data_IF_903414113439
#
_entry.id   IF_903414113439
#
_cell.length_a   1.000
_cell.length_b   1.000
_cell.length_c   1.000
_cell.angle_alpha   90.00
_cell.angle_beta   90.00
_cell.angle_gamma   90.00
#
_symmetry.space_group_name_H-M   'P 1'
#
loop_
_entity.id
_entity.type
_entity.pdbx_description
1 polymer ?
#
# COMPACT_ATOMS: atom_id res chain seq x y z
N UNK A 1 12.01 -2.17 -23.18
CA UNK A 1 11.83 -2.26 -21.95
C UNK A 1 12.82 -2.69 -21.11
N UNK A 2 13.30 -1.49 -20.47
CA UNK A 2 14.23 -1.51 -19.24
C UNK A 2 13.71 -2.39 -18.31
N UNK A 3 14.54 -3.54 -18.40
CA UNK A 3 13.81 -4.78 -16.42
C UNK A 3 13.84 -3.94 -15.45
N UNK A 4 12.74 -3.20 -14.99
CA UNK A 4 13.52 -2.33 -13.65
C UNK A 4 13.84 -3.71 -12.57
N UNK A 5 14.60 -3.75 -12.33
CA UNK A 5 15.69 -4.25 -11.23
C UNK A 5 14.86 -3.89 -10.08
N UNK A 6 14.78 -4.78 -9.26
CA UNK A 6 14.70 -4.27 -7.49
C UNK A 6 15.95 -3.84 -7.16
N UNK A 7 16.02 -2.33 -6.34
CA UNK A 7 16.67 -1.66 -5.77
C UNK A 7 18.15 -2.30 -5.81
N UNK A 8 18.96 -2.93 -6.78
CA UNK A 8 20.00 -3.46 -6.58
C UNK A 8 21.37 -1.84 -7.09
N UNK A 9 20.74 -1.16 -7.28
CA UNK A 9 21.55 0.30 -7.78
C UNK A 9 21.23 1.61 -6.61
N UNK A 10 22.00 1.93 -6.05
CA UNK A 10 22.18 2.85 -5.21
C UNK A 10 22.54 3.93 -5.46
N UNK A 11 22.54 5.66 -5.26
CA UNK A 11 21.40 5.31 -4.46
C UNK A 11 19.92 5.53 -5.48
N UNK A 12 19.24 5.54 -4.50
CA UNK A 12 17.24 5.45 -5.37
C UNK A 12 17.29 6.53 -5.01
N UNK A 13 16.14 7.68 -6.00
CA UNK A 13 15.66 9.00 -6.05
C UNK A 13 14.54 8.67 -5.31
N UNK A 14 14.21 9.63 -4.37
CA UNK A 14 13.02 9.49 -3.35
C UNK A 14 12.55 10.94 -3.64
N UNK A 15 11.46 11.21 -4.20
CA UNK A 15 10.73 12.69 -4.39
C UNK A 15 9.75 12.46 -3.56
N UNK A 16 9.81 14.19 -2.45
CA UNK A 16 8.25 14.32 -2.18
C UNK A 16 7.61 15.85 -2.55
N UNK A 17 6.65 15.92 -3.37
CA UNK A 17 6.29 17.02 -3.72
C UNK A 17 4.72 17.39 -2.53
N UNK A 18 4.67 18.41 -2.13
CA UNK A 18 4.07 18.87 -0.66
C UNK A 18 3.81 20.68 -0.89
N UNK A 19 2.57 20.40 0.61
CA UNK A 19 2.63 22.07 0.52
C UNK A 19 3.53 22.32 1.70
N UNK A 20 4.13 23.87 1.33
CA UNK A 20 4.63 24.71 2.10
C UNK A 20 4.73 24.40 3.63
N UNK A 21 3.62 24.19 4.19
CA UNK A 21 3.03 24.41 5.50
C UNK A 21 3.71 23.19 6.10
N UNK A 22 3.98 21.86 5.39
CA UNK A 22 4.57 20.68 6.15
C UNK A 22 5.59 20.62 6.05
N UNK A 23 6.45 21.32 5.35
CA UNK A 23 8.07 21.52 5.61
C UNK A 23 8.74 20.97 6.93
N UNK A 24 8.20 21.88 7.86
CA UNK A 24 9.12 21.30 8.95
C UNK A 24 8.14 20.14 9.57
N UNK A 25 7.61 19.57 9.45
CA UNK A 25 6.98 18.26 9.77
C UNK A 25 7.42 16.92 9.11
N UNK A 26 7.65 17.48 7.86
CA UNK A 26 8.59 16.20 7.39
C UNK A 26 9.72 16.02 7.47
N UNK A 27 10.53 16.75 8.05
CA UNK A 27 12.01 16.28 8.43
C UNK A 27 12.51 15.75 8.68
N UNK A 28 11.94 15.08 9.96
CA UNK A 28 12.13 13.53 10.23
C UNK A 28 11.93 12.35 9.25
N UNK A 29 11.08 12.12 8.47
CA UNK A 29 10.97 11.32 7.54
C UNK A 29 12.33 11.79 6.00
N UNK A 30 12.13 12.91 6.10
CA UNK A 30 13.72 13.18 5.19
C UNK A 30 14.89 12.90 5.14
N UNK A 31 14.93 13.00 6.75
CA UNK A 31 16.49 12.31 7.59
C UNK A 31 16.37 10.89 7.74
N UNK A 32 15.00 10.47 8.01
CA UNK A 32 15.55 8.99 8.08
C UNK A 32 15.54 7.89 6.85
N UNK A 33 14.46 8.77 5.61
CA UNK A 33 14.69 8.44 3.97
C UNK A 33 16.31 8.52 3.54
N UNK A 34 17.01 9.70 3.88
CA UNK A 34 18.52 9.96 3.72
C UNK A 34 19.20 8.74 4.37
N UNK A 35 19.30 8.86 5.53
CA UNK A 35 20.12 7.77 6.50
C UNK A 35 19.56 6.67 5.86
N UNK A 36 18.60 5.64 5.28
CA UNK A 36 18.46 4.48 4.71
C UNK A 36 19.18 4.61 2.99
N UNK A 37 19.86 5.85 2.67
CA UNK A 37 20.28 5.88 1.43
C UNK A 37 19.87 6.14 0.21
N UNK A 38 18.20 6.27 0.67
CA UNK A 38 17.71 7.29 -0.45
C UNK A 38 18.57 8.64 -0.91
N UNK A 39 18.44 9.01 -2.30
CA UNK A 39 18.65 10.09 -2.51
C UNK A 39 17.14 11.03 -2.23
N UNK A 40 16.51 11.63 -1.15
CA UNK A 40 15.86 12.51 -1.21
C UNK A 40 15.86 13.69 -1.86
N UNK A 41 14.55 14.27 -2.46
CA UNK A 41 14.28 15.94 -3.13
C UNK A 41 12.94 15.82 -3.10
N UNK A 42 13.06 17.16 -2.21
CA UNK A 42 11.96 18.01 -1.99
C UNK A 42 11.32 18.94 -2.95
N UNK A 43 9.89 19.17 -3.28
CA UNK A 43 9.48 19.95 -3.87
C UNK A 43 8.42 20.48 -3.26
N UNK A 44 8.26 22.11 -3.63
CA UNK A 44 7.37 22.49 -2.58
C UNK A 44 5.91 23.54 -3.39
N UNK A 45 4.68 23.46 -3.36
CA UNK A 45 3.54 23.95 -4.35
C UNK A 45 4.04 25.59 -4.78
N UNK A 46 4.95 25.87 -3.81
CA UNK A 46 5.03 27.33 -3.65
C UNK A 46 6.24 27.65 -4.34
N UNK A 47 7.05 26.89 -4.68
CA UNK A 47 8.52 26.97 -5.36
C UNK A 47 7.89 27.27 -6.70
N UNK A 48 8.39 28.29 -7.74
CA UNK A 48 7.57 28.54 -9.44
C UNK A 48 8.48 27.13 -10.08
N UNK A 49 9.24 26.29 -10.12
CA UNK A 49 9.42 25.46 -10.16
C UNK A 49 9.39 24.54 -10.81
N UNK A 50 8.13 24.05 -9.18
CA UNK A 50 7.38 22.66 -8.99
C UNK A 50 5.61 23.58 -9.58
N UNK A 51 5.53 24.46 -8.95
CA UNK A 51 4.08 24.92 -8.93
C UNK A 51 3.30 24.44 -8.37
N UNK A 52 1.84 24.97 -8.11
CA UNK A 52 0.63 23.65 -7.97
C UNK A 52 -0.53 23.64 -8.87
N UNK A 53 -0.06 23.45 -9.81
CA UNK A 53 -1.03 22.59 -10.17
C UNK A 53 -0.83 21.04 -11.07
N UNK A 54 -1.58 20.62 -11.30
CA UNK A 54 -1.30 19.03 -11.75
C UNK A 54 -0.28 18.83 -12.78
N UNK A 55 -0.61 20.28 -13.93
CA UNK A 55 0.22 20.00 -15.37
C UNK A 55 1.86 20.72 -14.64
N UNK A 56 1.94 21.70 -14.04
CA UNK A 56 3.12 22.28 -13.27
C UNK A 56 4.22 21.34 -12.77
N UNK A 57 3.62 20.45 -11.55
CA UNK A 57 3.64 18.95 -10.87
C UNK A 57 4.34 18.43 -12.27
N UNK A 58 3.47 17.66 -12.78
CA UNK A 58 3.83 16.38 -13.55
C UNK A 58 5.31 17.29 -15.06
N UNK A 59 5.13 18.29 -15.22
CA UNK A 59 6.30 18.91 -16.07
C UNK A 59 7.31 19.00 -15.22
N UNK A 60 7.50 19.35 -14.11
CA UNK A 60 8.84 18.97 -12.77
C UNK A 60 9.16 17.61 -12.73
N UNK A 61 8.51 17.06 -12.16
CA UNK A 61 8.58 15.49 -12.07
C UNK A 61 9.13 14.74 -13.60
N UNK A 62 8.68 14.90 -14.59
CA UNK A 62 8.87 14.26 -16.20
C UNK A 62 10.19 15.09 -16.52
N UNK A 63 10.32 16.29 -16.20
CA UNK A 63 11.77 16.78 -16.34
C UNK A 63 12.59 16.27 -15.76
N UNK A 64 12.44 15.62 -14.37
CA UNK A 64 13.10 14.96 -13.42
C UNK A 64 13.77 14.10 -13.95
N UNK A 65 12.66 13.03 -14.64
CA UNK A 65 12.88 11.85 -14.92
C UNK A 65 14.10 11.65 -16.07
N UNK A 66 13.58 12.50 -17.03
CA UNK A 66 14.08 12.28 -18.59
C UNK A 66 15.38 13.01 -18.73
N UNK A 67 16.04 13.91 -18.20
CA UNK A 67 17.25 14.73 -17.34
C UNK A 67 17.23 14.42 -16.19
N UNK A 68 17.62 13.47 -15.81
CA UNK A 68 18.13 13.66 -14.54
C UNK A 68 19.61 14.43 -14.48
N UNK A 69 20.15 15.28 -13.57
CA UNK A 69 21.17 16.45 -13.40
C UNK A 69 22.38 15.33 -13.03
N UNK A 70 22.24 14.57 -11.62
CA UNK A 70 22.79 13.59 -11.58
C UNK A 70 23.23 12.10 -11.80
N UNK A 71 22.14 11.70 -13.12
CA UNK A 71 22.05 10.28 -13.86
C UNK A 71 21.25 9.83 -13.54
N UNK A 72 20.81 9.61 -12.19
CA UNK A 72 19.87 8.83 -11.28
C UNK A 72 18.08 9.51 -11.63
N UNK A 73 17.12 8.65 -12.54
CA UNK A 73 15.67 8.55 -12.43
C UNK A 73 15.35 8.80 -11.40
N UNK A 74 13.91 9.58 -10.97
CA UNK A 74 13.36 9.43 -9.48
C UNK A 74 12.55 7.79 -9.73
N UNK A 75 12.16 7.48 -9.04
CA UNK A 75 11.83 6.05 -8.21
C UNK A 75 10.22 5.96 -7.87
N UNK A 76 10.55 7.22 -6.61
CA UNK A 76 9.48 6.90 -5.66
C UNK A 76 8.94 8.41 -5.73
N UNK A 77 7.91 8.61 -5.51
CA UNK A 77 6.77 9.68 -5.00
C UNK A 77 5.81 9.75 -3.99
N UNK A 78 6.48 10.58 -3.13
CA UNK A 78 5.25 10.81 -2.37
C UNK A 78 4.58 12.24 -2.04
N UNK A 79 3.72 12.36 -2.37
CA UNK A 79 2.60 13.35 -2.37
C UNK A 79 2.38 13.71 -1.26
N UNK A 80 2.26 14.59 -0.88
CA UNK A 80 1.70 14.97 1.23
C UNK A 80 0.92 16.05 0.62
N UNK A 81 -0.49 15.95 1.09
CA UNK A 81 -1.46 17.18 1.27
C UNK A 81 -2.53 16.09 0.74
N UNK A 82 -3.85 16.78 1.33
CA UNK A 82 -5.20 16.63 0.62
C UNK A 82 -4.85 17.69 -1.10
N UNK A 83 -5.57 17.08 -1.45
CA UNK A 83 -6.69 17.60 -3.11
C UNK A 83 -6.53 18.97 -3.22
N UNK A 84 -6.70 19.86 -1.78
CA UNK A 84 -6.77 21.48 -1.54
C UNK A 84 -5.45 22.06 -1.79
N UNK A 85 -4.37 21.11 -0.87
CA UNK A 85 -2.88 21.27 -0.48
C UNK A 85 -1.91 21.47 -1.84
N UNK A 86 -2.39 19.89 -2.29
CA UNK A 86 -1.82 18.91 -3.46
C UNK A 86 -2.40 18.45 -5.13
N UNK A 87 -2.93 18.80 -5.55
CA UNK A 87 -4.15 18.73 -6.24
C UNK A 87 -3.94 17.27 -6.76
N UNK A 88 -5.04 16.96 -7.73
CA UNK A 88 -5.26 15.27 -7.85
C UNK A 88 -5.43 15.46 -9.54
N UNK A 89 -5.39 14.50 -10.76
CA UNK A 89 -6.01 14.51 -11.44
C UNK A 89 -7.09 13.91 -11.47
N UNK A 90 -8.04 15.21 -12.27
CA UNK A 90 -9.34 14.55 -11.96
C UNK A 90 -9.86 14.28 -13.57
N UNK A 91 -10.17 13.03 -13.95
CA UNK A 91 -11.66 13.11 -15.48
C UNK A 91 -12.50 13.01 -15.30
N UNK A 92 -13.18 14.04 -14.54
CA UNK A 92 -14.80 13.95 -14.09
C UNK A 92 -15.45 12.62 -13.72
N UNK A 93 -15.05 11.45 -13.15
CA UNK A 93 -15.48 10.70 -12.49
C UNK A 93 -14.74 10.31 -11.48
N UNK A 94 -13.52 10.16 -11.53
CA UNK A 94 -12.56 10.16 -10.06
C UNK A 94 -11.25 10.80 -10.19
N UNK A 95 -10.25 10.90 -8.99
CA UNK A 95 -9.29 11.47 -8.88
C UNK A 95 -8.36 10.22 -9.18
N UNK A 96 -7.02 10.68 -9.70
CA UNK A 96 -6.16 10.38 -10.08
C UNK A 96 -4.62 10.89 -9.93
N UNK A 97 -3.86 9.87 -8.88
CA UNK A 97 -2.49 10.53 -9.05
C UNK A 97 -1.64 10.05 -9.85
N UNK A 98 -1.56 8.88 -10.40
CA UNK A 98 -1.06 8.04 -11.55
C UNK A 98 -0.42 8.82 -12.57
N UNK A 99 -0.98 9.53 -12.52
CA UNK A 99 -0.82 10.69 -14.34
C UNK A 99 0.66 11.39 -13.72
N UNK A 100 0.84 11.51 -12.17
CA UNK A 100 1.87 12.33 -12.03
C UNK A 100 3.30 11.70 -12.01
N UNK A 101 3.02 10.32 -12.47
CA UNK A 101 3.99 9.22 -12.33
C UNK A 101 3.97 8.90 -14.32
N UNK A 102 3.24 8.73 -14.81
CA UNK A 102 2.82 8.33 -16.73
C UNK A 102 3.95 9.53 -16.99
N UNK A 103 5.12 9.22 -17.83
CA UNK A 103 5.93 10.09 -18.32
C UNK A 103 5.75 9.87 -20.07
N UNK A 104 5.47 8.73 -20.43
CA UNK A 104 5.46 8.42 -21.72
C UNK A 104 3.92 8.56 -22.85
N UNK A 105 3.23 9.37 -21.94
CA UNK A 105 2.14 10.07 -23.14
C UNK A 105 1.23 8.59 -24.16
N UNK A 106 0.59 9.28 -24.92
CA UNK A 106 0.50 8.37 -26.33
C UNK A 106 -0.38 7.66 -25.60
N UNK A 107 -1.27 7.50 -24.48
CA UNK A 107 -2.32 6.61 -24.62
C UNK A 107 -2.05 5.29 -23.40
N UNK A 108 -0.64 5.30 -23.13
CA UNK A 108 -0.04 4.91 -22.27
C UNK A 108 -0.16 5.04 -20.57
N UNK A 109 -0.31 4.24 -19.78
CA UNK A 109 -0.95 4.69 -18.19
C UNK A 109 -0.04 3.74 -17.36
N UNK A 110 0.87 3.13 -17.47
CA UNK A 110 1.68 2.38 -16.63
C UNK A 110 2.47 3.72 -16.37
N UNK A 111 2.60 3.81 -15.10
CA UNK A 111 3.50 4.89 -14.20
C UNK A 111 5.16 4.09 -13.64
N UNK A 112 5.68 5.13 -14.62
CA UNK A 112 7.51 4.98 -14.26
C UNK A 112 7.78 5.34 -12.71
N UNK A 113 6.86 5.75 -11.94
CA UNK A 113 7.68 5.82 -10.75
C UNK A 113 6.04 5.44 -9.95
N UNK A 114 6.72 4.68 -8.74
CA UNK A 114 5.84 4.17 -7.59
C UNK A 114 5.21 5.75 -6.79
N UNK A 115 4.35 5.56 -6.29
CA UNK A 115 3.78 6.37 -5.57
C UNK A 115 2.46 6.18 -4.72
N UNK A 116 2.58 6.72 -3.78
CA UNK A 116 1.22 7.29 -2.80
C UNK A 116 1.16 8.50 -2.23
N UNK A 117 0.28 8.56 -1.23
CA UNK A 117 -0.24 9.99 -0.84
C UNK A 117 0.01 9.86 0.91
N UNK A 118 0.78 10.71 1.69
CA UNK A 118 0.12 11.23 2.85
C UNK A 118 -1.02 12.46 2.31
N UNK A 119 -1.97 11.98 2.76
CA UNK A 119 -3.32 13.08 2.54
C UNK A 119 -3.55 13.74 3.67
N UNK A 120 -3.31 14.70 4.10
CA UNK A 120 -3.30 15.79 4.97
C UNK A 120 -4.24 17.26 4.61
N UNK A 121 -5.09 17.84 5.63
CA UNK A 121 -5.12 19.36 6.08
C UNK A 121 -4.57 20.40 6.34
N UNK A 122 -4.00 19.89 7.57
CA UNK A 122 -2.64 20.45 8.60
C UNK A 122 -1.74 19.46 8.78
N UNK A 123 -0.91 20.30 9.64
CA UNK A 123 0.44 19.47 9.88
C UNK A 123 0.83 18.41 11.21
N UNK A 124 -0.31 18.39 11.69
CA UNK A 124 -0.37 17.70 12.83
C UNK A 124 -1.29 15.83 12.27
N UNK A 125 -1.54 16.28 10.95
CA UNK A 125 -1.95 15.05 10.37
C UNK A 125 -0.74 14.84 9.88
N UNK A 126 0.18 15.23 9.30
CA UNK A 126 1.59 14.45 8.51
C UNK A 126 2.29 14.13 9.43
N UNK A 127 2.12 14.99 10.75
CA UNK A 127 3.10 14.37 11.94
C UNK A 127 3.02 12.89 12.44
N UNK A 128 1.54 12.43 12.65
CA UNK A 128 1.06 11.67 12.66
C UNK A 128 1.28 10.12 11.55
N UNK A 129 1.21 10.55 10.22
CA UNK A 129 1.81 9.58 9.38
C UNK A 129 3.04 9.47 9.01
N UNK A 130 3.83 10.46 9.11
CA UNK A 130 5.48 10.59 9.60
C UNK A 130 5.88 9.61 10.71
N UNK A 131 5.49 9.71 11.74
CA UNK A 131 5.79 9.38 13.10
C UNK A 131 4.95 8.03 13.12
N UNK A 132 3.98 7.39 12.52
CA UNK A 132 3.64 5.79 12.31
C UNK A 132 4.53 5.19 11.05
N UNK A 133 4.79 5.72 9.77
CA UNK A 133 6.03 5.35 8.89
C UNK A 133 7.33 5.13 9.93
N UNK A 134 7.61 6.34 10.22
CA UNK A 134 9.43 5.88 11.00
C UNK A 134 9.25 4.74 12.29
N UNK A 135 8.31 4.66 12.97
CA UNK A 135 7.80 3.31 13.76
C UNK A 135 7.64 1.73 13.41
N UNK A 136 6.99 2.03 11.96
CA UNK A 136 7.10 1.05 11.42
C UNK A 136 8.62 0.78 10.30
N UNK A 137 9.35 1.61 9.96
CA UNK A 137 10.39 1.05 9.07
C UNK A 137 11.95 1.48 10.55
N UNK A 138 12.06 1.66 11.18
CA UNK A 138 13.03 2.14 12.46
C UNK A 138 12.37 0.40 12.77
N UNK A 139 11.62 -0.47 12.85
CA UNK A 139 11.41 -1.27 13.93
C UNK A 139 11.06 -1.51 15.37
N UNK A 140 10.59 -0.11 15.73
CA UNK A 140 10.93 0.61 17.19
C UNK A 140 9.51 0.12 18.14
N UNK A 141 8.55 -1.12 17.19
CA UNK A 141 7.38 -1.30 18.49
C UNK A 141 7.73 -2.16 19.63
N UNK A 142 6.54 -1.10 20.42
CA UNK A 142 7.09 -2.15 22.11
C UNK A 142 6.71 -3.41 22.10
N UNK A 143 6.33 -3.91 21.15
CA UNK A 143 5.70 -5.15 20.88
C UNK A 143 5.50 -5.96 19.88
N UNK A 144 6.76 -6.17 18.91
CA UNK A 144 6.07 -6.56 17.11
C UNK A 144 5.46 -7.87 17.02
N UNK A 145 4.72 -8.58 17.94
CA UNK A 145 3.60 -9.70 17.76
C UNK A 145 2.61 -9.52 16.81
N UNK A 146 2.06 -8.38 16.80
CA UNK A 146 0.91 -8.28 15.79
C UNK A 146 1.42 -8.05 14.72
N UNK A 147 2.58 -8.37 14.14
CA UNK A 147 2.72 -8.65 12.27
C UNK A 147 2.99 -9.83 11.95
N UNK A 148 2.95 -10.99 13.25
CA UNK A 148 2.28 -12.33 13.18
C UNK A 148 0.67 -12.31 12.64
N UNK A 149 0.21 -11.68 13.16
CA UNK A 149 -1.38 -11.25 13.24
C UNK A 149 -1.81 -10.80 11.55
N UNK A 150 -3.23 -11.74 11.28
CA UNK A 150 -3.34 -11.33 9.88
C UNK A 150 -4.87 -11.34 9.65
N UNK A 151 -5.68 -10.16 9.35
CA UNK A 151 -7.10 -10.27 8.99
C UNK A 151 -7.52 -10.41 7.83
N UNK A 152 -8.24 -11.41 7.53
CA UNK A 152 -9.05 -11.69 6.09
C UNK A 152 -10.12 -11.90 6.13
N UNK A 153 -10.94 -10.80 4.97
CA UNK A 153 -12.22 -10.85 4.94
C UNK A 153 -12.91 -10.94 3.54
N UNK A 154 -13.51 -11.77 3.46
CA UNK A 154 -14.70 -12.18 2.27
C UNK A 154 -16.23 -10.92 3.20
N UNK A 155 -16.56 -9.92 2.29
CA UNK A 155 -17.63 -9.77 2.88
C UNK A 155 -18.88 -10.33 2.14
N UNK A 156 -20.22 -9.93 2.78
CA UNK A 156 -21.40 -10.18 1.88
C UNK A 156 -21.67 -9.92 0.95
N UNK A 157 -21.92 -10.89 0.01
CA UNK A 157 -22.59 -11.19 -1.15
C UNK A 157 -22.90 -12.01 -1.58
N UNK A 158 -24.29 -12.54 -1.71
CA UNK A 158 -24.87 -14.01 -1.57
C UNK A 158 -24.32 -14.78 -3.30
N UNK A 159 -24.14 -13.30 -4.40
CA UNK A 159 -23.63 -13.82 -5.53
C UNK A 159 -22.54 -14.12 -5.65
N UNK A 160 -21.62 -13.47 -5.45
CA UNK A 160 -20.11 -12.87 -5.57
C UNK A 160 -19.14 -13.21 -4.68
N UNK A 161 -19.57 -13.50 -3.58
CA UNK A 161 -18.90 -13.71 -2.41
C UNK A 161 -18.11 -15.46 -1.98
N UNK A 162 -19.49 -15.99 -2.44
CA UNK A 162 -19.10 -17.43 -2.55
C UNK A 162 -17.72 -17.97 -3.12
N UNK A 163 -17.50 -17.49 -4.57
CA UNK A 163 -16.43 -17.68 -5.55
C UNK A 163 -15.56 -16.73 -5.49
N UNK A 164 -15.94 -15.23 -5.17
CA UNK A 164 -14.73 -14.25 -5.64
C UNK A 164 -14.23 -14.08 -4.35
N UNK A 165 -14.83 -13.86 -3.22
CA UNK A 165 -14.15 -13.42 -1.91
C UNK A 165 -13.92 -14.26 -1.21
N UNK A 166 -14.28 -15.51 -0.88
CA UNK A 166 -13.43 -16.45 -0.14
C UNK A 166 -12.76 -17.37 -1.24
N UNK A 167 -12.86 -17.39 -2.33
CA UNK A 167 -11.60 -17.55 -3.41
C UNK A 167 -10.62 -16.83 -2.78
N UNK A 168 -10.28 -15.60 -3.21
CA UNK A 168 -9.41 -14.92 -2.67
C UNK A 168 -8.99 -15.03 -1.50
N UNK A 169 -9.66 -14.98 -0.64
CA UNK A 169 -9.18 -15.55 1.06
C UNK A 169 -8.83 -16.79 0.94
N UNK A 170 -9.46 -17.53 0.84
CA UNK A 170 -9.05 -19.40 0.53
C UNK A 170 -7.49 -19.53 -0.32
N UNK A 171 -7.37 -18.53 -1.19
CA UNK A 171 -6.08 -18.65 -2.19
C UNK A 171 -4.57 -18.18 -0.74
N UNK A 172 -5.26 -17.26 -0.13
CA UNK A 172 -3.98 -16.10 0.27
C UNK A 172 -3.85 -17.82 1.63
N UNK A 173 -4.79 -18.07 2.29
CA UNK A 173 -4.89 -18.84 3.81
C UNK A 173 -3.99 -20.06 3.40
N UNK A 174 -4.47 -20.34 2.22
CA UNK A 174 -4.10 -22.09 1.79
C UNK A 174 -2.52 -21.57 1.15
N UNK A 175 -1.53 -20.48 0.97
CA UNK A 175 -0.80 -21.20 0.22
C UNK A 175 0.19 -20.36 1.37
N UNK A 176 -0.12 -18.81 2.21
CA UNK A 176 0.56 -17.76 2.39
C UNK A 176 0.25 -17.23 3.92
N UNK A 177 -0.75 -17.32 4.12
CA UNK A 177 -1.04 -16.32 5.23
C UNK A 177 -1.67 -17.53 6.19
N UNK A 178 -0.59 -18.53 6.84
CA UNK A 178 -0.75 -19.37 7.42
C UNK A 178 0.38 -19.85 8.95
N UNK A 179 0.12 -20.74 9.93
CA UNK A 179 0.71 -20.85 10.47
C UNK A 179 2.10 -21.94 9.75
N UNK A 180 2.48 -22.10 8.71
CA UNK A 180 3.63 -23.05 8.09
C UNK A 180 4.21 -21.61 8.16
N UNK A 181 3.85 -20.68 7.87
CA UNK A 181 4.68 -19.21 7.17
C UNK A 181 4.79 -18.59 8.79
N UNK A 182 4.44 -18.68 9.76
CA UNK A 182 4.19 -18.22 11.31
C UNK A 182 3.24 -17.17 11.55
N UNK A 183 2.07 -17.13 10.65
CA UNK A 183 1.30 -16.43 11.01
C UNK A 183 -0.29 -16.92 11.58
N UNK A 184 -0.50 -15.84 12.35
CA UNK A 184 -2.11 -16.36 12.85
C UNK A 184 -2.97 -15.09 12.20
N UNK A 185 -3.96 -16.15 11.62
CA UNK A 185 -5.24 -15.37 10.49
C UNK A 185 -5.96 -15.97 11.00
N UNK A 186 -6.80 -14.58 10.74
CA UNK A 186 -8.70 -14.53 11.69
C UNK A 186 -9.22 -14.14 10.14
N UNK A 187 -9.73 -15.23 9.99
CA UNK A 187 -10.52 -16.09 8.48
C UNK A 187 -11.83 -15.53 8.66
N UNK A 188 -12.97 -14.52 7.81
CA UNK A 188 -14.09 -14.34 7.74
C UNK A 188 -14.24 -14.30 6.49
N UNK A 189 -15.13 -15.64 6.80
CA UNK A 189 -15.43 -16.52 5.04
C UNK A 189 -17.39 -16.50 5.06
N UNK A 190 -17.75 -15.54 4.01
CA UNK A 190 -19.32 -15.66 3.50
C UNK A 190 -19.64 -17.37 3.50
N UNK A 191 -20.68 -17.53 4.52
CA UNK A 191 -21.25 -18.88 4.26
C UNK A 191 -20.75 -20.01 4.33
N UNK A 192 -19.44 -19.81 5.45
CA UNK A 192 -18.78 -20.96 5.81
C UNK A 192 -18.06 -21.20 7.25
N UNK A 193 -18.61 -22.25 7.75
CA UNK A 193 -19.00 -22.78 9.29
C UNK A 193 -17.82 -23.85 8.95
N UNK A 194 -16.94 -23.68 8.67
CA UNK A 194 -15.37 -24.01 8.78
C UNK A 194 -14.42 -23.53 9.82
N UNK A 195 -13.70 -25.06 10.32
CA UNK A 195 -12.53 -24.72 11.43
C UNK A 195 -11.66 -23.21 10.91
N UNK A 196 -11.86 -22.30 11.23
CA UNK A 196 -11.26 -20.91 11.24
C UNK A 196 -12.05 -19.89 10.43
N UNK A 197 -13.47 -20.15 9.89
CA UNK A 197 -14.56 -19.50 9.61
C UNK A 197 -15.27 -18.93 11.31
N UNK A 198 -15.52 -18.11 11.12
CA UNK A 198 -16.41 -16.77 12.33
C UNK A 198 -17.56 -17.11 12.11
N UNK A 199 -17.89 -16.51 10.91
CA UNK A 199 -19.05 -16.54 10.82
C UNK A 199 -20.32 -17.09 9.63
N UNK A 200 -21.47 -17.21 9.83
CA UNK A 200 -22.57 -17.62 8.61
C UNK A 200 -22.72 -16.44 7.45
N UNK A 201 -22.87 -17.21 6.32
CA UNK A 201 -24.03 -16.11 5.34
C UNK A 201 -24.45 -14.93 5.90
N UNK A 202 -24.90 -14.46 7.08
CA UNK A 202 -25.37 -13.26 7.67
C UNK A 202 -23.72 -12.67 8.20
N UNK A 203 -22.89 -13.09 8.44
CA UNK A 203 -21.83 -12.37 8.75
C UNK A 203 -22.36 -11.32 10.32
N UNK A 204 -23.74 -11.99 10.54
CA UNK A 204 -23.69 -10.85 11.98
C UNK A 204 -22.86 -10.81 13.79
N UNK A 205 -22.43 -9.84 13.99
CA UNK A 205 -21.17 -9.51 14.65
C UNK A 205 -20.00 -10.08 14.09
N UNK A 206 -19.78 -10.38 12.97
CA UNK A 206 -17.93 -9.98 12.45
C UNK A 206 -17.65 -8.74 12.78
N UNK A 207 -18.40 -7.39 12.36
CA UNK A 207 -17.84 -6.47 12.22
C UNK A 207 -17.43 -6.18 13.59
N UNK A 208 -17.81 -6.77 14.85
CA UNK A 208 -17.33 -5.94 16.44
C UNK A 208 -15.61 -6.94 16.56
N UNK A 209 -16.09 -8.57 15.72
CA UNK A 209 -14.41 -9.14 15.81
C UNK A 209 -13.89 -9.05 15.50
N UNK A 210 -13.78 -8.03 13.64
CA UNK A 210 -13.10 -7.81 12.77
C UNK A 210 -12.66 -6.45 13.30
N UNK A 211 -13.06 -5.52 14.08
CA UNK A 211 -12.60 -4.35 15.08
C UNK A 211 -12.15 -4.69 15.88
N UNK A 212 -12.06 -5.31 16.76
CA UNK A 212 -11.71 -6.52 17.58
C UNK A 212 -10.06 -6.88 17.05
N UNK A 213 -10.25 -7.86 16.65
CA UNK A 213 -8.92 -8.62 15.77
C UNK A 213 -7.74 -7.03 15.34
N UNK A 214 -8.52 -5.83 14.86
CA UNK A 214 -7.64 -4.95 14.01
C UNK A 214 -7.12 -4.50 15.35
N UNK A 215 -8.11 -3.89 16.53
CA UNK A 215 -7.60 -3.23 17.78
C UNK A 215 -6.80 -3.87 18.70
N UNK A 216 -6.89 -4.83 18.62
CA UNK A 216 -5.38 -6.06 19.24
C UNK A 216 -4.04 -5.68 18.07
N UNK A 217 -4.35 -5.43 17.18
CA UNK A 217 -3.03 -5.33 16.41
C UNK A 217 -3.10 -6.41 14.97
N UNK A 218 -3.05 -5.84 14.03
CA UNK A 218 -2.93 -6.90 12.31
C UNK A 218 -1.50 -6.02 11.85
N UNK A 219 -0.87 -7.59 11.56
CA UNK A 219 0.32 -6.68 10.32
C UNK A 219 -0.06 -6.21 9.42
N UNK A 220 -1.07 -7.47 8.52
CA UNK A 220 -2.06 -7.26 7.48
C UNK A 220 -3.61 -7.55 7.44
N UNK A 221 -4.07 -6.65 6.80
CA UNK A 221 -5.33 -7.12 6.80
C UNK A 221 -5.74 -6.81 5.13
N UNK A 222 -6.79 -7.85 4.35
CA UNK A 222 -7.60 -7.48 3.57
C UNK A 222 -8.82 -7.70 3.69
N UNK A 223 -9.70 -7.04 3.03
CA UNK A 223 -11.02 -6.79 2.62
C UNK A 223 -11.17 -6.89 1.08
N UNK A 224 -12.28 -7.57 0.51
CA UNK A 224 -12.83 -7.82 -0.41
C UNK A 224 -14.46 -8.37 -0.42
N UNK A 225 -15.44 -7.04 -0.45
CA UNK A 225 -16.55 -7.03 -1.30
C UNK A 225 -17.05 -5.84 -1.66
N UNK A 226 -17.93 -5.23 -0.68
CA UNK A 226 -18.54 -3.63 -1.20
C UNK A 226 -18.10 -2.94 0.25
N UNK A 227 -17.58 -1.41 -0.04
CA UNK A 227 -17.33 -0.96 0.38
C UNK A 227 -18.26 0.59 0.10
N UNK A 228 -17.95 2.02 0.44
CA UNK A 228 -18.15 3.48 0.15
C UNK A 228 -16.71 3.51 1.13
N UNK A 229 -16.80 5.34 0.56
CA UNK A 229 -16.31 6.11 0.67
C UNK A 229 -15.83 5.96 2.45
N UNK A 230 -16.54 5.86 3.33
CA UNK A 230 -16.77 5.82 4.37
C UNK A 230 -16.22 4.70 5.07
N UNK A 231 -15.81 3.13 3.83
CA UNK A 231 -15.15 2.13 5.04
C UNK A 231 -15.69 0.82 4.55
N UNK A 232 -15.94 0.03 5.08
CA UNK A 232 -16.02 -1.24 4.20
C UNK A 232 -17.91 -1.77 4.65
N UNK A 233 -18.40 -2.28 4.34
CA UNK A 233 -20.42 -1.99 4.09
C UNK A 233 -20.65 -3.19 5.26
N UNK A 234 -19.69 -4.66 4.56
CA UNK A 234 -20.66 -5.83 5.23
C UNK A 234 -19.69 -6.90 5.29
N UNK A 235 -19.63 -7.25 6.56
CA UNK A 235 -19.30 -6.81 7.33
C UNK A 235 -18.51 -5.03 7.80
N UNK A 236 -19.53 -4.19 8.59
CA UNK A 236 -19.53 -2.94 8.72
C UNK A 236 -17.83 -2.93 9.66
N UNK A 237 -17.22 -1.61 8.65
CA UNK A 237 -16.06 -1.26 9.61
C UNK A 237 -15.57 -0.04 8.59
N UNK A 238 -15.55 1.21 9.71
CA UNK A 238 -15.88 2.55 9.16
C UNK A 238 -15.40 3.82 9.59
N UNK A 239 -14.89 4.75 8.96
CA UNK A 239 -14.38 6.08 9.39
C UNK A 239 -14.95 6.32 11.20
N UNK A 240 -16.46 6.07 11.61
CA UNK A 240 -16.85 6.51 12.61
C UNK A 240 -16.10 5.07 13.91
N UNK A 241 -15.50 3.92 13.37
CA UNK A 241 -15.25 3.11 14.30
C UNK A 241 -14.16 3.26 14.96
N UNK A 242 -13.13 3.97 13.80
CA UNK A 242 -11.42 4.36 14.06
C UNK A 242 -11.33 5.09 14.91
N UNK A 243 -11.77 5.59 15.69
CA UNK A 243 -11.71 6.77 16.86
C UNK A 243 -11.89 5.46 18.15
N UNK A 244 -12.70 4.61 17.96
CA UNK A 244 -12.32 3.28 19.07
C UNK A 244 -11.33 2.50 19.12
N UNK A 245 -10.52 2.35 18.28
CA UNK A 245 -9.36 1.62 17.69
C UNK A 245 -8.16 1.69 19.08
N UNK A 246 -7.39 0.71 19.30
CA UNK A 246 -6.63 0.38 20.65
C UNK A 246 -4.88 0.23 20.22
N UNK A 247 -4.95 0.19 19.19
CA UNK A 247 -3.69 -0.64 18.11
C UNK A 247 -2.40 0.43 18.36
N UNK A 248 -1.89 1.11 19.48
CA UNK A 248 -1.21 1.92 19.58
C UNK A 248 0.01 0.82 19.09
N UNK A 249 0.96 1.65 18.30
CA UNK A 249 2.24 1.16 17.93
C UNK A 249 2.25 -0.27 17.25
N UNK A 250 1.15 -0.27 16.77
CA UNK A 250 0.60 -2.01 15.90
C UNK A 250 0.02 -1.26 14.64
N UNK A 251 0.67 -0.69 14.04
CA UNK A 251 0.22 0.22 12.41
C UNK A 251 0.58 -0.93 11.75
N UNK A 252 -0.26 -1.99 11.08
CA UNK A 252 -0.11 -2.78 9.71
C UNK A 252 -0.86 -2.26 8.30
N UNK A 253 -0.55 -2.64 7.24
CA UNK A 253 -0.87 -2.59 6.14
C UNK A 253 -2.24 -2.99 5.82
N UNK A 254 -3.17 -2.27 5.47
CA UNK A 254 -4.64 -2.91 4.79
C UNK A 254 -4.93 -2.92 2.87
N UNK A 255 -5.63 -3.81 3.08
CA UNK A 255 -6.15 -3.54 1.48
C UNK A 255 -7.50 -3.42 0.96
N UNK A 256 -8.39 -2.61 0.85
CA UNK A 256 -9.76 -2.62 0.24
C UNK A 256 -9.84 -2.86 -0.82
N UNK A 257 -9.48 -4.29 -1.47
CA UNK A 257 -10.56 -4.63 -2.76
C UNK A 257 -12.10 -4.40 -2.34
N UNK A 258 -12.50 -3.33 -3.11
CA UNK A 258 -13.66 -2.82 -2.86
C UNK A 258 -13.83 -1.27 -3.29
N UNK A 259 -15.15 -0.89 -3.83
CA UNK A 259 -15.54 0.71 -4.22
C UNK A 259 -15.03 1.83 -3.37
N UNK A 260 -14.21 2.52 -3.59
CA UNK A 260 -14.66 4.31 -2.98
C UNK A 260 -13.55 4.24 -1.44
N UNK A 261 -12.94 3.13 -1.32
CA UNK A 261 -12.30 2.81 0.22
C UNK A 261 -11.15 3.94 0.53
N UNK A 262 -10.85 4.85 -0.75
CA UNK A 262 -9.84 5.72 -1.00
C UNK A 262 -10.17 6.88 -2.01
N UNK A 263 -11.66 6.79 -1.98
CA UNK A 263 -11.97 8.34 -2.70
C UNK A 263 -11.56 9.65 -2.02
N UNK A 264 -10.70 9.93 -1.88
CA UNK A 264 -10.16 11.37 -1.62
C UNK A 264 -10.49 12.26 -2.04
N UNK A 265 -11.82 12.93 -2.93
CA UNK A 265 -12.31 13.92 -3.44
C UNK A 265 -13.52 13.91 -2.31
N UNK A 266 -13.57 13.18 -1.09
CA UNK A 266 -14.76 13.80 0.14
C UNK A 266 -13.80 14.17 1.57
N UNK A 267 -14.33 14.74 2.12
CA UNK A 267 -14.10 15.25 3.50
C UNK A 267 -13.01 14.77 3.79
N UNK A 268 -13.06 13.22 3.89
CA UNK A 268 -12.65 12.44 4.32
C UNK A 268 -12.83 10.92 4.53
N UNK A 269 -11.91 9.87 3.45
CA UNK A 269 -12.18 8.92 3.19
C UNK A 269 -11.60 7.73 4.33
N UNK A 270 -12.18 6.36 3.75
CA UNK A 270 -11.63 5.27 5.05
C UNK A 270 -10.31 5.28 5.31
N UNK A 271 -9.48 5.44 3.45
CA UNK A 271 -8.07 5.15 4.17
C UNK A 271 -7.15 6.27 4.55
N UNK A 272 -8.07 7.68 4.54
CA UNK A 272 -7.83 9.09 4.72
C UNK A 272 -7.58 8.73 6.49
N UNK A 273 -9.02 8.48 6.41
CA UNK A 273 -9.16 8.67 8.04
C UNK A 273 -8.44 7.36 9.02
N UNK A 274 -8.08 5.89 8.42
CA UNK A 274 -7.03 4.90 9.06
C UNK A 274 -5.55 5.47 9.50
N UNK A 275 -5.14 6.51 8.10
CA UNK A 275 -3.77 6.92 8.35
C UNK A 275 -3.84 8.80 9.33
N UNK A 276 -4.14 8.93 8.86
CA UNK A 276 -4.68 10.54 10.02
C UNK A 276 -4.84 10.42 11.60
N UNK A 277 -5.57 9.07 11.85
CA UNK A 277 -6.15 8.75 13.21
C UNK A 277 -4.40 8.44 14.34
N UNK A 278 -4.54 9.31 15.25
CA UNK A 278 -3.32 9.60 16.20
C UNK A 278 -3.25 8.38 17.07
N UNK A 279 -1.89 7.47 17.20
CA UNK A 279 -2.02 6.58 18.07
C UNK A 279 -3.11 5.77 18.11
N UNK A 280 -3.41 5.25 16.72
CA UNK A 280 -4.09 3.80 16.31
C UNK A 280 -4.66 4.01 14.42
N UNK A 281 -5.16 3.41 13.71
CA UNK A 281 -5.05 3.06 12.56
C UNK A 281 -4.06 2.21 12.06
N UNK A 282 -3.61 2.59 10.59
CA UNK A 282 -2.66 2.23 10.08
C UNK A 282 -1.71 2.93 9.37
N UNK A 283 -1.09 1.76 9.00
CA UNK A 283 0.70 2.75 8.12
C UNK A 283 0.55 2.69 6.71
N UNK A 284 -0.65 2.26 6.18
CA UNK A 284 -0.85 2.17 4.74
C UNK A 284 -2.21 1.53 4.23
N UNK A 285 -2.82 2.23 3.42
CA UNK A 285 -4.24 1.70 3.05
C UNK A 285 -4.12 1.59 1.40
N UNK A 286 -4.34 0.67 0.76
CA UNK A 286 -4.68 0.32 -0.67
C UNK A 286 -5.73 0.41 -0.72
N UNK A 287 -6.68 0.82 -2.04
CA UNK A 287 -7.62 1.08 -2.41
C UNK A 287 -8.62 1.37 -3.03
N UNK A 288 -9.67 1.60 -3.89
CA UNK A 288 -10.00 2.39 -4.93
C UNK A 288 -10.69 3.98 -4.68
N UNK A 289 -10.04 4.81 -5.52
CA UNK A 289 -10.54 6.07 -5.32
C UNK A 289 -11.86 6.35 -5.89
N UNK A 290 -12.32 5.20 -7.06
CA UNK A 290 -13.96 4.43 -7.65
C UNK A 290 -14.40 3.62 -7.07
N UNK A 291 -15.62 2.49 -7.55
CA UNK A 291 -16.15 1.70 -8.01
C UNK A 291 -15.19 0.47 -8.60
N UNK A 292 -14.58 -0.93 -7.55
CA UNK A 292 -14.06 -1.98 -8.37
C UNK A 292 -14.92 -2.74 -8.70
N UNK A 293 -14.42 -4.08 -9.25
CA UNK A 293 -15.31 -5.12 -9.52
C UNK A 293 -14.65 -6.74 -9.34
N UNK A 294 -15.50 -7.53 -8.98
CA UNK A 294 -14.92 -8.30 -8.73
C UNK A 294 -14.07 -8.86 -9.58
N UNK A 295 -14.15 -9.16 -10.80
CA UNK A 295 -13.14 -9.88 -11.04
C UNK A 295 -11.79 -9.31 -11.30
N UNK A 296 -11.78 -7.71 -11.04
CA UNK A 296 -10.74 -7.53 -11.24
C UNK A 296 -9.82 -7.51 -9.99
N UNK A 297 -10.60 -7.08 -8.85
CA UNK A 297 -10.31 -7.48 -7.41
C UNK A 297 -9.80 -8.79 -7.08
N UNK A 298 -10.40 -9.43 -7.64
CA UNK A 298 -9.98 -11.08 -7.51
C UNK A 298 -8.81 -11.24 -8.04
N UNK A 299 -8.65 -11.03 -9.54
CA UNK A 299 -7.06 -11.11 -10.33
C UNK A 299 -6.08 -9.96 -9.24
N UNK A 300 -6.45 -8.62 -8.86
CA UNK A 300 -5.62 -8.12 -8.28
C UNK A 300 -4.73 -8.69 -6.95
N UNK A 301 -5.26 -9.60 -6.20
CA UNK A 301 -4.67 -9.98 -5.16
C UNK A 301 -4.30 -11.62 -5.62
N UNK A 302 -5.12 -12.51 -6.38
CA UNK A 302 -4.46 -14.10 -6.89
C UNK A 302 -3.69 -13.91 -7.74
N UNK A 303 -3.94 -13.33 -8.97
CA UNK A 303 -3.53 -13.44 -10.00
C UNK A 303 -4.48 -13.71 -11.23
N UNK A 304 -3.97 -13.44 -12.84
CA UNK A 304 -4.70 -13.81 -13.91
C UNK A 304 -4.72 -14.90 -14.24
N UNK A 305 -5.37 -16.09 -13.39
CA UNK A 305 -5.77 -17.11 -13.43
C UNK A 305 -7.38 -17.20 -13.26
N UNK A 306 -7.89 -18.45 -13.42
CA UNK A 306 -9.52 -19.00 -13.63
C UNK A 306 -9.71 -18.53 -12.27
N UNK A 307 -11.00 -17.79 -12.10
CA UNK A 307 -12.14 -17.02 -10.73
C UNK A 307 -12.80 -18.51 -10.16
N UNK A 308 -12.30 -18.83 -9.19
CA UNK A 308 -13.01 -20.03 -8.18
C UNK A 308 -12.76 -19.83 -7.14
N UNK A 309 -13.93 -20.45 -6.38
CA UNK A 309 -13.92 -20.59 -4.76
C UNK A 309 -12.62 -21.21 -3.84
N UNK A 310 -11.62 -22.28 -4.80
CA UNK A 310 -10.63 -22.46 -4.72
C UNK A 310 -9.60 -22.61 -5.47
N UNK A 311 -8.84 -21.58 -5.88
CA UNK A 311 -8.23 -21.14 -6.60
C UNK A 311 -6.85 -22.07 -6.34
N UNK A 312 -5.81 -22.25 -7.13
CA UNK A 312 -4.74 -23.41 -6.84
C UNK A 312 -3.70 -22.48 -7.32
N UNK A 313 -2.36 -22.59 -6.43
CA UNK A 313 -1.01 -21.80 -7.01
C UNK A 313 -0.96 -22.21 -8.74
N UNK A 314 -1.24 -23.63 -8.88
CA UNK A 314 -0.66 -24.06 -10.40
C UNK A 314 -1.84 -23.44 -11.82
N UNK A 315 -3.00 -22.79 -11.38
CA UNK A 315 -3.87 -22.24 -11.51
C UNK A 315 -3.84 -21.31 -12.03
N UNK A 316 -3.57 -19.95 -11.22
CA UNK A 316 -3.04 -18.42 -11.13
C UNK A 316 -2.14 -18.13 -11.71
N UNK A 317 -1.96 -17.13 -12.30
CA UNK A 317 -0.78 -16.29 -12.26
C UNK A 317 -0.42 -15.33 -10.92
N UNK A 318 0.70 -14.83 -11.22
CA UNK A 318 1.30 -14.03 -9.63
C UNK A 318 0.59 -12.93 -9.79
N UNK A 319 0.53 -12.53 -8.12
CA UNK A 319 -0.38 -10.70 -7.88
C UNK A 319 0.23 -10.56 -6.50
N UNK A 320 -0.61 -9.87 -6.01
CA UNK A 320 0.11 -9.58 -4.90
C UNK A 320 0.19 -10.12 -3.46
N UNK A 321 -0.40 -10.83 -3.49
CA UNK A 321 0.02 -12.33 -2.10
C UNK A 321 0.51 -13.28 -2.55
N UNK A 322 1.15 -13.61 -3.81
CA UNK A 322 2.28 -14.60 -4.40
C UNK A 322 3.42 -13.26 -4.37
N UNK A 323 3.60 -11.93 -5.11
CA UNK A 323 4.40 -10.67 -4.66
C UNK A 323 5.19 -10.50 -3.01
N UNK A 324 3.70 -10.58 -2.17
CA UNK A 324 4.48 -10.13 -0.57
C UNK A 324 5.46 -11.38 0.02
N UNK A 325 5.07 -12.98 -0.41
CA UNK A 325 5.85 -13.65 0.07
C UNK A 325 7.12 -14.36 -0.97
N UNK A 326 7.52 -14.39 -1.97
CA UNK A 326 8.93 -14.15 -2.52
C UNK A 326 8.97 -15.74 -2.65
N UNK A 327 8.28 -16.58 -2.62
CA UNK A 327 8.36 -18.21 -2.79
C UNK A 327 7.94 -18.71 -4.20
N UNK A 328 7.82 -17.79 -5.00
CA UNK A 328 8.00 -18.23 -6.93
C UNK A 328 8.91 -18.53 -7.30
N UNK A 329 10.08 -18.60 -6.85
CA UNK A 329 11.43 -18.83 -7.54
C UNK A 329 11.74 -17.54 -8.21
N UNK A 330 11.01 -16.08 -8.20
CA UNK A 330 12.07 -15.54 -8.72
C UNK A 330 13.26 -14.61 -7.96
N UNK A 331 14.04 -14.18 -8.36
CA UNK A 331 15.71 -13.83 -8.12
C UNK A 331 15.14 -12.87 -7.22
N UNK A 332 15.84 -12.74 -6.39
CA UNK A 332 16.08 -11.38 -5.21
C UNK A 332 16.09 -10.30 -5.84
N UNK A 333 16.46 -10.24 -6.81
CA UNK A 333 16.56 -8.94 -7.66
C UNK A 333 15.03 -8.43 -8.20
N UNK A 334 14.46 -9.47 -8.90
CA UNK A 334 13.32 -9.61 -9.48
C UNK A 334 11.03 -9.24 -8.49
N UNK A 335 12.29 -9.52 -6.51
CA UNK A 335 11.44 -8.84 -5.58
C UNK A 335 10.48 -7.50 -5.74
N UNK A 336 9.30 -7.69 -5.05
CA UNK A 336 8.57 -6.66 -5.43
C UNK A 336 8.44 -6.29 -3.47
N UNK A 337 8.79 -5.48 -3.21
CA UNK A 337 9.09 -5.27 -1.43
C UNK A 337 8.79 -4.29 -0.72
N UNK A 338 7.83 -3.14 -1.38
CA UNK A 338 7.10 -1.99 -1.28
C UNK A 338 5.86 -1.99 -0.96
N UNK A 339 5.09 -1.18 -0.44
CA UNK A 339 3.63 -0.64 -0.93
C UNK A 339 3.41 -0.46 -2.12
N UNK A 340 4.24 0.66 -3.13
CA UNK A 340 3.82 0.70 -4.12
C UNK A 340 4.56 -0.19 -5.04
N UNK A 341 5.21 -1.36 -4.67
CA UNK A 341 5.49 -1.94 -5.66
C UNK A 341 4.18 -3.22 -5.33
N UNK A 342 3.64 -3.38 -4.24
CA UNK A 342 2.46 -3.91 -4.27
C UNK A 342 1.14 -3.30 -4.78
N UNK A 343 0.95 -2.20 -5.07
CA UNK A 343 -0.25 -1.60 -5.83
C UNK A 343 0.13 -2.11 -7.50
N UNK A 344 1.29 -2.20 -7.95
CA UNK A 344 2.04 -2.09 -8.96
C UNK A 344 1.85 -3.33 -9.74
N UNK A 345 2.06 -4.78 -8.72
CA UNK A 345 1.57 -6.26 -9.46
C UNK A 345 0.50 -6.57 -9.36
N UNK A 346 -0.42 -5.85 -8.05
CA UNK A 346 -1.73 -5.90 -8.30
C UNK A 346 -2.32 -5.48 -9.65
N UNK A 347 -2.15 -3.99 -10.28
CA UNK A 347 -2.41 -3.81 -11.39
C UNK A 347 -2.10 -4.35 -12.10
N UNK A 348 -0.97 -4.72 -12.51
CA UNK A 348 -0.14 -5.70 -13.75
C UNK A 348 -0.85 -7.30 -14.08
N UNK A 349 -1.45 -7.39 -12.79
CA UNK A 349 -2.27 -9.21 -12.84
C UNK A 349 -3.25 -8.69 -13.25
N UNK A 350 -3.96 -7.37 -12.87
CA UNK A 350 -5.56 -7.18 -13.53
C UNK A 350 -4.95 -6.42 -15.41
N UNK A 351 -4.20 -6.05 -15.24
CA UNK A 351 -3.95 -6.04 -16.88
C UNK A 351 -3.62 -7.29 -17.80
N UNK A 352 -2.68 -8.07 -17.02
CA UNK A 352 -2.34 -9.56 -17.55
C UNK A 352 -3.95 -10.55 -17.85
N UNK A 353 -4.82 -10.21 -17.13
CA UNK A 353 -5.69 -10.69 -17.26
C UNK A 353 -6.55 -10.18 -17.92
N UNK A 354 -6.60 -9.23 -18.77
CA UNK A 354 -7.78 -8.43 -19.58
C UNK A 354 -8.61 -7.48 -19.05
N UNK A 355 -8.53 -7.62 -17.58
CA UNK A 355 -9.64 -6.75 -17.28
C UNK A 355 -9.70 -4.89 -17.45
N UNK A 356 -10.31 -4.16 -16.69
CA UNK A 356 -10.39 -2.83 -16.79
C UNK A 356 -9.15 -2.20 -16.83
N UNK A 357 -8.20 -2.44 -17.64
CA UNK A 357 -7.24 -2.06 -16.61
C UNK A 357 -6.51 -0.71 -16.65
N UNK A 358 -6.70 0.50 -17.48
CA UNK A 358 -6.23 1.84 -17.49
C UNK A 358 -7.29 1.73 -16.44
N UNK A 359 -8.19 1.69 -16.14
CA UNK A 359 -8.92 2.00 -15.00
C UNK A 359 -8.77 2.19 -13.57
N UNK A 360 -7.85 0.42 -13.42
CA UNK A 360 -7.90 -0.12 -12.32
C UNK A 360 -6.31 0.63 -12.20
N UNK A 361 -5.13 1.12 -12.84
CA UNK A 361 -4.51 1.83 -12.61
C UNK A 361 -4.72 3.60 -12.21
N UNK A 362 -5.46 4.05 -12.47
CA UNK A 362 -6.08 5.13 -12.40
C UNK A 362 -7.25 5.36 -11.11
N UNK A 363 -7.55 3.89 -10.84
CA UNK A 363 -8.30 4.01 -9.40
C UNK A 363 -7.55 3.46 -8.04
N UNK A 364 -6.35 2.88 -8.20
CA UNK A 364 -6.45 2.11 -7.26
C UNK A 364 -4.69 2.98 -6.50
N UNK A 365 -4.92 3.10 -4.98
CA UNK A 365 -3.97 4.88 -4.64
C UNK A 365 -3.65 3.78 -3.37
N UNK A 366 -2.36 4.51 -3.21
CA UNK A 366 -1.96 4.32 -1.52
C UNK A 366 -1.99 4.96 -0.71
N UNK A 367 -2.70 5.35 -0.11
CA UNK A 367 -2.82 6.23 1.43
C UNK A 367 -1.37 5.76 2.10
N UNK A 368 0.06 6.11 2.01
CA UNK A 368 0.85 6.23 2.70
C UNK A 368 2.32 5.90 1.89
N UNK A 369 3.42 5.99 2.11
CA UNK A 369 4.64 6.01 1.89
C UNK A 369 4.96 4.69 0.73
N UNK A 370 4.67 5.18 -0.48
CA UNK A 370 5.15 4.06 -1.50
C UNK A 370 6.91 3.52 -1.75
N UNK A 371 7.40 3.63 -0.54
CA UNK A 371 8.54 2.85 -0.02
C UNK A 371 8.86 2.28 0.83
N UNK A 372 7.23 2.37 1.84
CA UNK A 372 7.56 1.52 3.17
C UNK A 372 7.33 0.06 2.72
N UNK A 373 8.51 -1.05 3.21
CA UNK A 373 8.28 -2.07 3.54
C UNK A 373 7.14 -3.14 4.55
N UNK A 374 6.81 -3.60 3.79
CA UNK A 374 5.39 -3.89 5.01
C UNK A 374 6.01 -5.13 5.48
N UNK A 375 6.04 -5.44 6.81
CA UNK A 375 6.37 -6.72 7.67
C UNK A 375 5.02 -7.64 7.56
N UNK A 376 5.58 -9.19 6.79
CA UNK A 376 4.45 -9.98 7.06
C UNK A 376 5.20 -11.12 7.60
N UNK A 377 4.52 -10.98 8.92
CA UNK A 377 5.48 -11.89 10.39
C UNK A 377 6.95 -11.14 10.62
N UNK A 378 6.59 -11.47 11.98
CA UNK A 378 8.15 -11.42 12.90
C UNK A 378 9.10 -11.20 11.93
N UNK A 379 10.00 -10.39 11.70
CA UNK A 379 11.49 -10.78 11.37
C UNK A 379 12.54 -11.40 12.10
N UNK A 380 13.07 -12.64 11.28
CA UNK A 380 13.76 -13.15 11.98
C UNK A 380 15.07 -12.50 12.62
N UNK A 381 15.94 -11.85 13.82
CA UNK A 381 16.67 -11.38 14.36
C UNK A 381 17.94 -11.57 13.73
N UNK A 382 18.71 -10.87 12.77
CA UNK A 382 19.69 -10.69 12.45
C UNK A 382 20.96 -9.61 12.93
N UNK A 383 22.20 -10.35 13.02
CA UNK A 383 23.52 -9.75 13.57
C UNK A 383 24.15 -9.28 12.59
N UNK A 384 24.70 -8.16 12.62
CA UNK A 384 25.47 -7.44 11.51
C UNK A 384 26.82 -7.39 12.35
N UNK A 385 27.79 -7.39 11.85
CA UNK A 385 29.54 -7.05 12.44
C UNK A 385 30.27 -6.33 11.32
N UNK A 386 30.66 -5.30 11.49
CA UNK A 386 31.32 -4.18 11.03
C UNK A 386 32.08 -3.61 11.33
N UNK A 387 33.26 -3.16 10.59
CA UNK A 387 34.23 -2.30 10.75
C UNK A 387 34.21 -0.66 11.80
N UNK A 388 34.45 -0.04 12.96
CA UNK A 388 33.65 0.96 13.46
C UNK A 388 33.79 1.92 12.87
N UNK A 389 34.98 2.33 11.75
CA UNK A 389 35.35 3.19 11.17
C UNK A 389 35.85 2.57 9.85
N UNK A 390 35.75 3.54 8.85
CA UNK A 390 36.16 3.30 7.40
C UNK A 390 36.74 4.75 7.59
N UNK A 391 38.48 4.25 6.61
CA UNK A 391 38.93 5.07 6.41
C UNK A 391 38.54 5.88 5.23
N UNK A 392 39.52 7.22 5.03
CA UNK A 392 38.75 7.61 3.77
C UNK A 392 39.85 7.35 2.47
N UNK A 393 38.57 7.31 1.74
CA UNK A 393 39.34 6.39 0.30
C UNK A 393 38.75 5.19 0.44
N UNK A 394 37.95 4.41 1.35
CA UNK A 394 37.97 3.11 0.98
C UNK A 394 36.49 3.00 0.09
N UNK A 395 36.99 2.22 -0.87
CA UNK A 395 35.87 1.74 -2.04
C UNK A 395 34.80 0.56 -1.70
N UNK A 396 35.19 -0.16 -0.49
CA UNK A 396 34.38 -1.46 -0.14
C UNK A 396 35.16 -1.35 1.43
N UNK A 397 33.01 -1.73 1.74
CA UNK A 397 32.70 -1.50 3.44
C UNK A 397 32.41 -3.25 4.18
N UNK A 398 33.13 -3.80 4.28
CA UNK A 398 32.76 -5.03 4.26
C UNK A 398 31.39 -5.30 5.94
N UNK A 399 30.29 -6.33 5.67
CA UNK A 399 29.54 -6.07 6.80
C UNK A 399 29.24 -7.59 6.56
N UNK A 400 29.29 -8.38 7.55
CA UNK A 400 28.94 -9.96 7.35
C UNK A 400 28.40 -10.13 9.07
#
# INVERSE_FOLDING_TARGET
>A
SQEKDVITTYPVKYVIISDPAFESTLQPLVDWKTKKGFMVVEGYTNDPNVGNTTTSIHTYLKNMYDNPIDGIAPTYLLIVGDEAQVPSFDNGQHLSDMYYCEFDGGGDFYPEMYYGRFSATIPEEVEVQVNKTLTHEQYTFADPSFLDEVVLVAGVDAGMAPTYGNGQINYGTDNYFNAAHGLTVHNYLYGVLAPGASYSSDMSGASAEIISDISEGAGFANYTAHCGSSGWSDPSFSTSDISGLQNFDEYGVMVGNCCQSNKFDVPVCFGEGLLRADNKGAVGYIGGSNNTYWNEDFWWAVGNGSISANPTYAGTGLAVFDCLMHENGEQQADWFITTGQMLHSGNLAVTQAGGSEQYYWEIYHIMGDPSLMPYIGVPTALTASHGAATPVGTTNFTVT
#
